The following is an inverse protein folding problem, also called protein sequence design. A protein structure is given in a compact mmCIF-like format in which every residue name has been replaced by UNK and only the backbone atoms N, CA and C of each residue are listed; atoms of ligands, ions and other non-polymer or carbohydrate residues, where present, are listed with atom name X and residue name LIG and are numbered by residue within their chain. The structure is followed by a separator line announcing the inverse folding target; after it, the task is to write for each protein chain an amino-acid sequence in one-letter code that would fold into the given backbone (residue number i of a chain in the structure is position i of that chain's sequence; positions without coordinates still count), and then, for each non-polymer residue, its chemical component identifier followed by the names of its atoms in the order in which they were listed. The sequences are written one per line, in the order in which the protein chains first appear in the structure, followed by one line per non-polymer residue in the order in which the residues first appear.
data_IF_180681953362
#
_entry.id   IF_180681953362
#
_cell.length_a   1.000
_cell.length_b   1.000
_cell.length_c   1.000
_cell.angle_alpha   90.00
_cell.angle_beta   90.00
_cell.angle_gamma   90.00
#
_symmetry.space_group_name_H-M   'P 1'
#
loop_
_entity.id
_entity.type
_entity.pdbx_description
1 polymer ?
#
# COMPACT_ATOMS: atom_id res chain seq x y z
N UNK A 1 9.13 1.29 -14.87
CA UNK A 1 8.28 2.15 -13.93
C UNK A 1 7.16 1.53 -13.88
N UNK A 2 6.49 1.16 -12.53
CA UNK A 2 5.22 0.47 -12.43
C UNK A 2 3.78 1.50 -13.31
N UNK A 3 2.95 1.23 -13.89
CA UNK A 3 1.99 1.69 -14.47
C UNK A 3 1.03 2.39 -12.95
N UNK A 4 0.14 3.25 -13.41
CA UNK A 4 -0.62 3.66 -12.83
C UNK A 4 -1.91 2.92 -12.04
N UNK A 5 -2.01 1.75 -12.84
CA UNK A 5 -2.78 0.77 -12.68
C UNK A 5 -2.11 -0.55 -11.50
N UNK A 6 -0.87 -0.50 -12.15
CA UNK A 6 -0.18 -1.31 -10.97
C UNK A 6 0.13 -0.52 -9.52
N UNK A 7 0.27 0.39 -9.46
CA UNK A 7 0.33 0.78 -8.29
C UNK A 7 -0.83 1.53 -7.57
N UNK A 8 -1.99 1.12 -8.16
CA UNK A 8 -3.35 0.64 -7.71
C UNK A 8 -3.47 -0.17 -6.90
N UNK A 9 -3.23 -1.01 -7.42
CA UNK A 9 -3.44 -2.58 -7.26
C UNK A 9 -2.27 -3.11 -6.01
N UNK A 10 -1.23 -2.58 -6.38
CA UNK A 10 -0.53 -2.94 -5.14
C UNK A 10 -1.03 -2.29 -3.56
N UNK A 11 -1.42 -0.40 -4.08
CA UNK A 11 -2.16 -0.43 -2.81
C UNK A 11 -3.56 -0.61 -2.15
N UNK A 12 -4.28 -1.32 -3.01
CA UNK A 12 -5.57 -2.24 -2.69
C UNK A 12 -4.41 -3.56 -2.16
N UNK A 13 -4.18 -4.34 -2.87
CA UNK A 13 -2.78 -5.53 -1.93
C UNK A 13 -2.39 -4.78 -0.62
N UNK A 14 -2.09 -4.23 -0.25
CA UNK A 14 -1.41 -3.30 0.94
C UNK A 14 -2.75 -3.00 1.91
N UNK A 15 -3.87 -2.53 1.39
CA UNK A 15 -5.36 -2.62 2.26
C UNK A 15 -5.49 -3.75 2.55
N UNK A 16 -5.48 -4.82 1.33
CA UNK A 16 -6.03 -5.95 1.68
C UNK A 16 -5.50 -6.82 3.09
N UNK A 17 -4.43 -6.79 3.50
CA UNK A 17 -3.62 -6.93 4.59
C UNK A 17 -4.25 -6.88 5.72
N UNK A 18 -5.33 -5.65 5.92
CA UNK A 18 -5.76 -5.33 7.03
C UNK A 18 -7.71 -6.29 7.44
N UNK A 19 -7.00 -6.99 6.31
CA UNK A 19 -8.86 -8.06 6.18
C UNK A 19 -8.58 -9.08 7.45
N UNK A 20 -9.37 -9.59 7.93
CA UNK A 20 -9.41 -10.68 8.68
C UNK A 20 -9.96 -11.89 7.90
N UNK A 21 -8.63 -12.63 7.08
CA UNK A 21 -9.15 -13.32 6.02
C UNK A 21 -9.16 -15.43 6.93
N UNK A 22 -10.34 -15.58 6.76
CA UNK A 22 -10.16 -17.27 6.90
C UNK A 22 -9.99 -17.96 6.24
N UNK A 23 -9.04 -18.43 6.41
CA UNK A 23 -8.68 -19.87 5.46
C UNK A 23 -8.72 -20.76 5.21
N UNK A 24 -9.31 -21.42 3.72
CA UNK A 24 -10.47 -22.32 3.30
C UNK A 24 -11.56 -22.18 3.16
N UNK A 25 -11.96 -21.38 2.79
CA UNK A 25 -13.34 -20.91 2.03
C UNK A 25 -13.30 -19.70 1.05
N UNK A 26 -14.37 -20.25 -0.01
CA UNK A 26 -14.25 -19.85 -1.63
C UNK A 26 -14.56 -18.64 -1.79
N UNK A 27 -14.40 -17.81 -2.76
CA UNK A 27 -14.80 -16.27 -2.77
C UNK A 27 -15.48 -15.48 -2.06
N UNK A 28 -16.67 -16.11 -2.12
CA UNK A 28 -17.83 -14.83 -1.43
C UNK A 28 -17.54 -14.23 0.01
N UNK A 29 -16.63 -15.54 0.95
CA UNK A 29 -16.15 -15.07 2.14
C UNK A 29 -15.34 -14.00 2.19
N UNK A 30 -14.61 -14.44 1.70
CA UNK A 30 -12.64 -13.41 1.14
C UNK A 30 -13.44 -11.91 0.81
N UNK A 31 -14.57 -11.63 -0.29
CA UNK A 31 -15.25 -10.57 -0.19
C UNK A 31 -15.58 -9.77 0.73
N UNK A 32 -16.35 -10.43 1.82
CA UNK A 32 -17.17 -10.15 3.16
C UNK A 32 -16.00 -9.30 4.23
N UNK A 33 -15.26 -10.16 4.07
CA UNK A 33 -13.90 -9.96 5.17
C UNK A 33 -12.88 -8.55 4.39
N UNK A 34 -12.67 -8.02 2.95
CA UNK A 34 -12.15 -7.23 2.87
C UNK A 34 -13.13 -5.65 3.17
N UNK A 35 -14.53 -6.16 3.15
CA UNK A 35 -15.74 -5.28 3.14
C UNK A 35 -15.68 -4.63 4.97
N UNK A 36 -15.28 -5.69 5.59
CA UNK A 36 -15.19 -5.57 7.08
C UNK A 36 -13.73 -6.20 7.70
N UNK A 37 -13.07 -5.33 7.57
CA UNK A 37 -11.52 -5.53 8.10
C UNK A 37 -11.89 -4.92 9.75
N UNK A 38 -10.51 -5.83 10.10
CA UNK A 38 -9.88 -4.80 11.56
C UNK A 38 -10.34 -3.61 11.82
N UNK A 39 -9.79 -3.10 10.80
CA UNK A 39 -9.75 -0.98 10.50
C UNK A 39 -11.00 -1.18 10.22
N UNK A 40 -11.77 -0.40 10.18
CA UNK A 40 -12.69 -0.05 9.35
C UNK A 40 -12.53 1.20 8.54
N UNK A 41 -11.41 1.47 8.83
CA UNK A 41 -11.00 2.56 7.83
C UNK A 41 -10.05 2.72 6.72
N UNK A 42 -9.93 1.03 6.65
CA UNK A 42 -9.56 0.13 5.75
C UNK A 42 -10.37 -0.86 4.48
N UNK A 43 -11.48 -0.45 5.04
CA UNK A 43 -12.58 -1.28 4.66
C UNK A 43 -12.35 -1.31 2.82
N UNK A 44 -12.82 -1.88 2.12
CA UNK A 44 -13.19 -2.29 0.73
C UNK A 44 -14.50 -1.66 0.68
N UNK A 45 -14.68 -0.76 -0.78
CA UNK A 45 -15.83 -0.82 -1.59
C UNK A 45 -16.66 -1.80 -2.08
N UNK A 46 -17.75 -2.30 -2.42
CA UNK A 46 -18.08 -3.37 -3.26
C UNK A 46 -17.62 -3.61 -4.15
N UNK A 47 -17.46 -2.61 -4.95
CA UNK A 47 -16.66 -3.03 -6.22
C UNK A 47 -15.21 -2.83 -6.04
N UNK A 48 -15.01 -2.19 -5.27
CA UNK A 48 -13.15 -2.44 -5.22
C UNK A 48 -12.64 -3.94 -4.71
N UNK A 49 -13.26 -3.95 -3.60
CA UNK A 49 -13.57 -5.93 -3.09
C UNK A 49 -13.81 -6.82 -4.30
N UNK A 50 -14.68 -7.02 -5.29
CA UNK A 50 -15.18 -7.71 -6.47
C UNK A 50 -13.74 -7.23 -7.21
N UNK A 51 -13.29 -6.35 -7.67
CA UNK A 51 -12.14 -6.13 -8.30
C UNK A 51 -10.58 -6.90 -7.96
N UNK A 52 -11.04 -6.53 -7.11
CA UNK A 52 -9.44 -7.34 -6.15
C UNK A 52 -9.49 -8.89 -6.23
N UNK A 53 -10.40 -9.47 -6.07
CA UNK A 53 -10.74 -11.18 -5.64
C UNK A 53 -11.40 -11.51 -6.82
N UNK A 54 -11.68 -10.80 -7.96
CA UNK A 54 -11.10 -11.13 -9.24
C UNK A 54 -10.29 -11.65 -10.05
N UNK A 55 -8.78 -10.91 -9.37
CA UNK A 55 -7.29 -11.25 -9.67
C UNK A 55 -6.98 -11.77 -9.19
N UNK A 56 -7.08 -11.74 -7.70
CA UNK A 56 -6.20 -12.60 -6.55
C UNK A 56 -6.98 -13.00 -5.92
N UNK A 57 -6.28 -14.28 -5.14
CA UNK A 57 -6.78 -15.66 -4.37
C UNK A 57 -5.86 -15.30 -2.68
N UNK A 58 -6.47 -15.20 -2.18
CA UNK A 58 -6.18 -15.67 -0.63
C UNK A 58 -5.46 -16.78 -0.65
N UNK A 59 -4.10 -17.49 -0.58
CA UNK A 59 -3.31 -18.40 -0.08
C UNK A 59 -3.23 -18.97 1.37
N UNK A 60 -2.78 -17.70 1.81
CA UNK A 60 -2.53 -17.72 3.91
C UNK A 60 -2.92 -16.48 4.10
N UNK A 61 -3.10 -16.60 5.42
CA UNK A 61 -2.80 -15.06 6.11
C UNK A 61 -2.37 -15.69 7.91
N UNK A 62 -1.58 -15.02 8.29
CA UNK A 62 -0.56 -15.17 9.62
C UNK A 62 -1.15 -14.03 10.47
N UNK A 63 -0.88 -13.93 11.77
CA UNK A 63 -2.07 -12.84 12.48
C UNK A 63 -1.64 -13.48 13.65
N UNK A 64 -0.18 -12.69 14.47
CA UNK A 64 0.44 -12.81 16.00
C UNK A 64 -0.69 -12.08 16.46
N UNK A 65 -0.61 -12.04 18.21
CA UNK A 65 -1.41 -11.55 19.18
C UNK A 65 -0.96 -10.53 18.97
N UNK A 66 -1.54 -9.58 19.31
CA UNK A 66 -1.62 -8.00 19.46
C UNK A 66 -0.57 -7.79 20.84
N UNK A 67 -0.42 -8.73 21.97
CA UNK A 67 0.22 -8.60 23.06
C UNK A 67 1.72 -9.31 23.04
N UNK A 68 1.95 -10.33 21.66
CA UNK A 68 3.12 -11.57 21.23
C UNK A 68 3.73 -9.74 20.35
N UNK A 69 3.40 -9.99 19.01
CA UNK A 69 4.51 -8.97 17.93
C UNK A 69 3.66 -8.08 17.18
N UNK A 70 2.15 -7.98 17.11
CA UNK A 70 1.13 -7.89 16.11
C UNK A 70 1.39 -8.04 14.66
N UNK A 71 2.44 -8.46 14.64
CA UNK A 71 2.31 -9.11 13.03
C UNK A 71 1.73 -9.51 12.56
N UNK A 72 1.25 -9.32 10.91
CA UNK A 72 0.44 -9.79 10.17
C UNK A 72 0.63 -9.96 8.72
N UNK A 73 0.51 -11.01 8.07
CA UNK A 73 1.11 -11.01 6.99
C UNK A 73 -0.40 -12.39 6.15
N UNK A 74 -0.43 -11.70 5.01
CA UNK A 74 -1.43 -11.79 3.80
C UNK A 74 -0.36 -12.41 2.64
N UNK A 75 -0.51 -13.84 2.01
CA UNK A 75 0.04 -14.02 1.29
C UNK A 75 -1.26 -14.47 -0.21
N UNK A 76 -1.57 -13.56 -1.11
CA UNK A 76 -2.12 -13.74 -2.36
C UNK A 76 -1.43 -14.12 -3.45
N UNK A 77 -2.26 -14.63 -4.26
CA UNK A 77 -1.47 -15.05 -5.59
C UNK A 77 -2.81 -14.69 -7.16
N UNK A 78 -1.92 -14.02 -7.55
CA UNK A 78 -2.64 -13.62 -9.39
C UNK A 78 -2.93 -15.07 -9.74
N UNK A 79 -4.52 -15.05 -10.04
CA UNK A 79 -5.54 -16.01 -10.47
C UNK A 79 -4.92 -15.78 -12.28
N UNK A 80 -4.66 -15.08 -13.24
CA UNK A 80 -4.03 -14.84 -14.54
C UNK A 80 -2.73 -15.25 -14.31
N UNK A 81 -1.88 -15.73 -13.11
CA UNK A 81 -0.74 -15.95 -13.33
C UNK A 81 0.07 -16.81 -11.48
N UNK A 82 -0.78 -18.09 -11.63
CA UNK A 82 -0.20 -18.90 -10.39
C UNK A 82 1.04 -18.60 -9.65
N UNK A 83 2.46 -18.37 -10.52
CA UNK A 83 3.12 -18.53 -10.76
C UNK A 83 3.92 -16.70 -9.89
N UNK A 84 3.09 -15.80 -9.63
CA UNK A 84 3.02 -14.74 -9.44
C UNK A 84 2.56 -14.61 -7.99
N UNK A 85 2.89 -14.48 -6.71
CA UNK A 85 2.81 -14.37 -5.21
C UNK A 85 3.29 -12.66 -5.00
N UNK A 86 2.20 -12.53 -3.96
CA UNK A 86 2.31 -11.21 -3.47
C UNK A 86 2.02 -11.23 -1.89
N UNK A 87 3.65 -11.32 -1.13
CA UNK A 87 3.85 -10.94 0.32
C UNK A 87 2.92 -9.64 0.93
N UNK A 88 1.81 -9.36 1.13
CA UNK A 88 1.26 -8.30 1.68
C UNK A 88 1.23 -8.05 3.32
N UNK A 89 1.97 -6.94 3.73
CA UNK A 89 2.01 -6.87 5.79
C UNK A 89 1.30 -5.97 5.82
N UNK A 90 0.38 -5.95 7.11
CA UNK A 90 -0.14 -5.29 7.83
C UNK A 90 0.50 -4.05 8.89
N UNK A 91 0.30 -2.82 8.92
CA UNK A 91 0.24 -1.76 9.36
C UNK A 91 -0.15 -1.62 10.99
N UNK A 92 0.26 -0.87 11.59
CA UNK A 92 -0.02 -0.94 13.23
C UNK A 92 -1.47 -0.76 12.93
N UNK A 93 -2.45 -0.87 14.00
CA UNK A 93 -3.50 -0.49 14.03
C UNK A 93 -3.46 1.05 15.41
N UNK A 94 -4.00 1.71 15.13
CA UNK A 94 -4.44 2.48 16.57
C UNK A 94 -5.91 2.85 16.14
N UNK A 95 -6.28 3.19 17.31
CA UNK A 95 -7.54 3.00 17.99
C UNK A 95 -7.68 4.74 18.22
N UNK A 96 -7.60 5.52 17.17
CA UNK A 96 -8.02 6.88 17.13
C UNK A 96 -6.76 8.27 17.59
N UNK A 97 -7.12 9.07 16.95
CA UNK A 97 -6.02 10.08 17.50
C UNK A 97 -5.06 10.22 18.57
N UNK A 98 -4.98 10.06 19.50
CA UNK A 98 -4.44 9.88 20.91
C UNK A 98 -2.99 8.93 21.10
N UNK A 99 -3.70 7.67 20.63
CA UNK A 99 -3.06 6.60 20.24
C UNK A 99 -2.73 6.41 18.84
N UNK A 100 -2.86 7.31 18.17
CA UNK A 100 -1.88 7.39 16.61
C UNK A 100 -0.18 8.29 17.19
N UNK A 101 -0.90 9.10 17.89
CA UNK A 101 0.53 10.39 18.42
C UNK A 101 1.09 9.71 19.91
N UNK A 102 0.22 8.61 20.39
CA UNK A 102 0.83 7.78 21.37
C UNK A 102 1.80 6.68 20.83
N UNK A 103 1.29 6.27 20.12
CA UNK A 103 1.44 4.90 19.32
C UNK A 103 2.76 5.62 18.78
N UNK A 104 2.90 6.14 17.63
CA UNK A 104 3.92 6.68 16.91
C UNK A 104 5.26 7.68 17.60
N UNK A 105 4.71 8.04 18.46
CA UNK A 105 5.87 8.77 19.36
C UNK A 105 6.25 7.65 20.29
N UNK A 106 5.53 7.00 20.71
CA UNK A 106 6.27 5.69 21.59
C UNK A 106 5.97 4.29 21.04
N UNK A 107 5.47 4.52 19.93
CA UNK A 107 5.63 2.87 18.82
C UNK A 107 6.14 2.99 17.63
N UNK A 108 6.59 4.44 16.93
CA UNK A 108 7.10 5.15 16.28
C UNK A 108 8.53 5.16 16.78
N UNK A 109 8.68 4.97 18.52
CA UNK A 109 10.08 4.07 18.69
C UNK A 109 9.92 2.85 18.03
N UNK A 110 10.47 2.63 16.32
CA UNK A 110 11.04 1.66 15.64
C UNK A 110 12.26 1.80 16.47
N UNK A 111 12.46 0.60 17.77
CA UNK A 111 12.96 0.83 18.62
C UNK A 111 13.76 1.49 19.11
N UNK A 112 14.06 2.77 18.91
CA UNK A 112 15.96 3.21 19.29
C UNK A 112 16.53 2.44 18.49
N UNK A 113 16.11 1.79 17.10
CA UNK A 113 17.00 0.85 16.44
C UNK A 113 17.27 0.94 15.25
N UNK A 114 15.75 0.54 14.95
CA UNK A 114 15.32 1.53 13.29
C UNK A 114 15.05 0.14 12.65
N UNK A 115 14.46 -0.86 13.28
CA UNK A 115 13.86 -2.13 12.46
C UNK A 115 12.73 -2.24 13.53
N UNK A 116 11.70 -2.92 13.02
CA UNK A 116 10.64 -3.87 13.70
C UNK A 116 10.75 -4.79 14.64
N UNK A 117 11.55 -4.88 15.68
CA UNK A 117 12.19 -5.94 16.23
C UNK A 117 11.44 -7.39 16.10
N UNK A 118 10.19 -7.35 16.92
CA UNK A 118 9.29 -7.72 17.67
C UNK A 118 8.19 -8.67 16.28
N UNK A 119 8.49 -7.81 14.95
CA UNK A 119 7.68 -7.97 14.00
C UNK A 119 8.73 -8.69 12.87
N UNK A 120 9.91 -8.26 13.07
CA UNK A 120 11.33 -9.01 12.54
C UNK A 120 11.71 -10.09 12.17
N UNK A 121 11.40 -11.12 13.81
CA UNK A 121 11.36 -12.24 13.87
C UNK A 121 10.34 -12.69 13.41
N UNK A 122 9.10 -12.70 13.44
CA UNK A 122 8.04 -13.31 13.50
C UNK A 122 7.62 -13.27 11.31
N UNK A 123 8.49 -11.85 11.09
CA UNK A 123 8.51 -12.32 9.83
C UNK A 123 9.04 -12.98 9.06
N UNK A 124 10.04 -13.23 9.10
CA UNK A 124 11.72 -14.47 9.06
C UNK A 124 10.59 -15.79 9.52
N UNK A 125 10.61 -15.89 10.38
CA UNK A 125 9.97 -17.34 10.72
C UNK A 125 8.71 -17.82 9.87
N UNK A 126 7.74 -16.44 9.70
CA UNK A 126 6.44 -16.77 8.81
C UNK A 126 7.23 -17.10 7.17
N UNK A 127 8.01 -16.66 6.58
CA UNK A 127 8.50 -16.92 5.37
C UNK A 127 8.88 -18.29 5.45
N UNK A 128 9.68 -18.79 6.09
CA UNK A 128 10.85 -19.96 6.51
C UNK A 128 9.64 -20.97 6.76
N UNK A 129 8.42 -20.98 7.57
CA UNK A 129 7.33 -21.74 7.62
C UNK A 129 6.68 -21.78 5.41
N UNK A 130 6.63 -20.54 5.24
CA UNK A 130 5.73 -20.84 3.59
C UNK A 130 6.71 -21.44 2.98
N UNK A 131 8.50 -21.55 2.82
CA UNK A 131 9.45 -22.16 2.14
C UNK A 131 9.40 -23.72 2.56
N UNK A 132 8.40 -23.86 3.56
CA UNK A 132 8.57 -25.59 4.33
C UNK A 132 7.23 -26.20 3.61
N UNK A 133 7.56 -27.64 3.09
CA UNK A 133 6.52 -28.58 2.87
C UNK A 133 5.50 -28.48 4.03
N UNK A 134 4.31 -28.69 3.76
CA UNK A 134 2.99 -28.49 4.65
C UNK A 134 3.30 -29.60 5.80
N UNK A 135 2.99 -29.19 7.04
CA UNK A 135 3.07 -29.62 8.27
C UNK A 135 4.64 -30.42 8.40
N UNK A 136 5.33 -30.20 7.40
CA UNK A 136 7.40 -30.45 8.08
C UNK A 136 7.79 -29.70 8.93
N UNK A 137 8.60 -30.14 9.81
CA UNK A 137 9.22 -29.50 10.72
C UNK A 137 10.47 -28.33 10.19
N UNK A 138 9.83 -26.91 10.03
CA UNK A 138 11.24 -25.96 9.31
C UNK A 138 12.36 -26.49 10.24
N UNK A 139 13.31 -26.06 9.37
CA UNK A 139 14.51 -26.67 9.54
C UNK A 139 15.68 -25.58 9.31
N UNK A 140 16.11 -24.77 10.65
CA UNK A 140 17.09 -23.81 10.63
C UNK A 140 18.57 -24.33 11.30
N UNK A 141 19.10 -23.60 10.41
CA UNK A 141 20.57 -23.67 10.80
C UNK A 141 21.47 -23.25 12.26
N UNK A 142 22.39 -23.55 12.42
CA UNK A 142 22.84 -23.06 13.30
C UNK A 142 22.93 -21.91 13.55
N UNK A 143 23.48 -21.16 12.55
CA UNK A 143 24.00 -19.90 12.24
C UNK A 143 22.62 -19.35 11.43
N UNK A 144 21.98 -19.61 11.29
CA UNK A 144 20.44 -18.85 11.06
C UNK A 144 19.90 -18.43 12.28
N UNK A 145 19.99 -19.45 13.18
CA UNK A 145 19.32 -19.41 14.67
C UNK A 145 19.88 -18.42 15.48
N UNK A 146 21.26 -17.97 15.28
CA UNK A 146 21.93 -17.22 15.81
C UNK A 146 21.65 -16.00 15.40
N UNK A 147 21.58 -15.35 14.22
CA UNK A 147 20.85 -14.66 13.25
C UNK A 147 19.67 -13.91 13.62
N UNK A 148 18.86 -14.79 13.64
CA UNK A 148 17.52 -14.18 14.58
C UNK A 148 17.67 -14.17 15.67
N UNK A 149 18.41 -15.17 16.62
CA UNK A 149 18.52 -14.63 18.42
C UNK A 149 19.17 -13.35 17.92
N UNK A 150 20.29 -12.43 17.37
CA UNK A 150 20.28 -11.52 17.34
C UNK A 150 19.49 -10.41 16.74
N UNK A 151 18.84 -10.53 15.55
CA UNK A 151 17.71 -10.00 14.76
C UNK A 151 16.32 -9.62 16.20
N UNK A 152 16.00 -10.29 16.94
CA UNK A 152 15.53 -10.21 18.20
C UNK A 152 15.57 -9.42 18.98
N UNK A 153 16.77 -9.40 19.58
CA UNK A 153 17.22 -8.93 20.93
C UNK A 153 18.02 -7.24 20.24
N UNK A 154 18.32 -7.17 18.75
CA UNK A 154 18.62 -5.99 18.20
C UNK A 154 20.25 -5.33 18.68
N UNK A 155 20.04 -4.41 18.36
CA UNK A 155 21.91 -4.43 18.47
C UNK A 155 22.06 -3.69 19.82
N UNK A 156 21.37 -3.54 21.28
CA UNK A 156 21.96 -2.90 22.37
C UNK A 156 22.39 -4.22 23.38
N UNK A 157 22.50 -5.34 22.45
CA UNK A 157 23.14 -6.18 23.14
C UNK A 157 24.36 -6.25 22.91
N UNK A 158 24.76 -6.05 21.66
CA UNK A 158 25.79 -6.13 20.41
C UNK A 158 27.04 -4.80 21.34
N UNK A 159 28.32 -4.96 20.85
CA UNK A 159 29.41 -4.32 21.77
C UNK A 159 29.26 -3.21 21.24
N UNK A 160 30.28 -2.44 20.97
CA UNK A 160 30.24 -1.14 20.14
C UNK A 160 30.83 -0.96 18.62
N UNK A 161 31.47 -2.11 18.27
CA UNK A 161 31.96 -2.46 17.07
C UNK A 161 31.81 -4.38 17.26
N UNK A 162 30.89 -4.40 16.71
CA UNK A 162 30.86 -6.01 16.67
C UNK A 162 32.02 -6.75 15.74
N UNK A 163 32.19 -7.39 16.07
CA UNK A 163 33.17 -8.52 15.48
C UNK A 163 33.46 -9.60 16.36
N UNK A 164 34.00 -10.79 15.10
CA UNK A 164 34.57 -12.16 15.33
C UNK A 164 32.97 -13.16 15.27
N UNK A 165 32.63 -14.45 15.77
CA UNK A 165 31.71 -15.20 15.60
C UNK A 165 30.46 -15.10 16.06
N UNK A 166 29.25 -14.95 15.52
CA UNK A 166 28.12 -15.08 15.75
C UNK A 166 27.87 -15.37 17.52
N UNK A 167 28.28 -16.57 17.57
CA UNK A 167 27.97 -17.26 19.06
C UNK A 167 28.99 -16.32 20.21
N UNK A 168 29.77 -15.42 19.73
CA UNK A 168 30.28 -15.32 20.59
C UNK A 168 29.93 -13.82 21.35
N UNK A 169 29.21 -12.79 20.24
CA UNK A 169 28.34 -12.23 20.35
C UNK A 169 26.79 -12.16 21.15
N UNK A 170 26.14 -13.55 21.72
CA UNK A 170 25.46 -14.15 22.68
C UNK A 170 25.66 -14.54 23.63
N UNK A 171 25.55 -13.10 24.52
CA UNK A 171 25.78 -13.59 25.76
C UNK A 171 25.09 -14.23 26.84
N UNK A 172 23.80 -14.07 26.33
CA UNK A 172 22.55 -14.72 27.37
C UNK A 172 22.84 -16.38 26.54
N UNK A 173 23.51 -17.33 26.94
CA UNK A 173 23.52 -18.57 26.45
C UNK A 173 22.32 -19.06 26.76
N UNK A 174 22.01 -19.32 28.06
CA UNK A 174 19.99 -19.67 28.44
C UNK A 174 19.40 -18.97 27.41
N UNK A 175 18.94 -17.56 27.30
CA UNK A 175 17.87 -17.45 26.55
C UNK A 175 18.06 -17.88 24.91
N UNK A 176 19.40 -18.14 24.63
CA UNK A 176 19.48 -19.01 23.41
C UNK A 176 18.76 -19.96 23.32
N UNK A 177 19.69 -20.81 24.30
CA UNK A 177 18.58 -22.48 24.59
C UNK A 177 16.94 -22.45 24.47
N UNK A 178 16.84 -21.52 25.15
CA UNK A 178 14.94 -20.96 25.31
C UNK A 178 14.54 -20.93 23.76
N UNK A 179 15.41 -19.76 22.80
CA UNK A 179 14.72 -19.37 21.54
C UNK A 179 15.04 -20.32 20.85
N UNK A 180 16.31 -21.25 20.63
CA UNK A 180 16.38 -22.66 19.89
C UNK A 180 15.38 -23.37 19.96
N UNK A 181 14.47 -24.14 21.71
CA UNK A 181 13.51 -24.71 21.65
C UNK A 181 11.82 -24.35 21.11
N UNK A 182 12.13 -23.34 21.01
CA UNK A 182 10.84 -22.59 20.70
C UNK A 182 10.63 -22.73 18.71
N UNK A 183 11.86 -22.74 18.59
CA UNK A 183 12.00 -22.81 16.57
C UNK A 183 11.39 -24.19 16.55
N UNK A 184 11.60 -25.28 17.22
CA UNK A 184 11.23 -26.59 17.16
C UNK A 184 9.86 -26.88 16.90
N UNK A 185 8.75 -25.89 17.25
CA UNK A 185 7.06 -25.45 17.35
C UNK A 185 7.02 -25.69 15.93
N UNK A 186 8.00 -24.57 15.18
CA UNK A 186 7.84 -23.82 13.46
C UNK A 186 7.37 -25.60 12.68
N UNK A 187 6.53 -25.50 11.52
CA UNK A 187 5.76 -26.47 10.38
C UNK A 187 5.55 -25.26 9.19
N UNK A 188 6.04 -25.99 8.12
CA UNK A 188 4.96 -25.53 6.88
C UNK A 188 3.70 -25.54 7.07
N UNK A 189 3.58 -24.41 6.07
CA UNK A 189 2.02 -24.03 6.39
C UNK A 189 1.20 -25.04 4.96
N UNK A 190 0.22 -25.06 5.41
CA UNK A 190 -0.86 -25.84 4.39
C UNK A 190 -1.13 -27.44 5.11
N UNK A 191 -1.74 -28.52 4.17
CA UNK A 191 -1.55 -30.00 4.91
C UNK A 191 -0.78 -30.60 4.31
N UNK A 192 -0.32 -32.22 5.40
CA UNK A 192 0.73 -32.82 5.72
C UNK A 192 1.13 -33.29 4.07
N UNK A 193 2.02 -33.08 3.49
CA UNK A 193 2.96 -32.98 2.25
C UNK A 193 2.19 -32.33 1.17
N UNK A 194 1.77 -31.03 1.46
CA UNK A 194 1.17 -29.56 0.42
C UNK A 194 3.31 -29.32 0.06
N UNK A 195 3.10 -29.09 -1.05
CA UNK A 195 4.15 -28.33 -1.64
C UNK A 195 4.01 -27.27 -0.45
N UNK A 196 5.69 -26.32 -0.52
CA UNK A 196 5.71 -25.19 0.18
C UNK A 196 5.01 -23.94 -0.88
N UNK A 197 4.85 -22.92 -0.59
CA UNK A 197 4.00 -22.27 -0.25
C UNK A 197 4.88 -20.92 -1.21
N UNK A 198 6.15 -20.61 -1.17
CA UNK A 198 7.31 -20.32 -1.20
C UNK A 198 7.99 -21.50 -1.75
N UNK A 199 7.90 -21.47 -2.93
CA UNK A 199 8.65 -22.93 -4.10
C UNK A 199 9.43 -21.72 -4.84
N UNK A 200 11.28 -22.40 -5.45
CA UNK A 200 11.56 -21.78 -6.38
C UNK A 200 10.94 -21.69 -7.61
N UNK A 201 11.50 -21.23 -8.72
CA UNK A 201 10.20 -20.36 -10.04
C UNK A 201 9.29 -19.06 -9.98
N UNK A 202 8.95 -19.31 -8.51
CA UNK A 202 7.85 -18.35 -8.34
C UNK A 202 8.40 -16.56 -8.24
N UNK A 203 7.82 -15.79 -8.75
CA UNK A 203 7.81 -14.39 -8.47
C UNK A 203 7.15 -13.79 -7.21
N UNK A 204 8.04 -13.61 -6.18
CA UNK A 204 7.30 -12.84 -4.97
C UNK A 204 7.64 -11.66 -5.18
N UNK A 205 6.66 -10.48 -5.08
CA UNK A 205 6.41 -9.13 -5.04
C UNK A 205 6.32 -9.55 -3.29
N UNK A 206 6.60 -8.08 -2.63
CA UNK A 206 6.13 -7.47 -1.39
C UNK A 206 5.67 -6.16 -0.92
N UNK A 207 4.68 -6.10 -0.49
CA UNK A 207 3.78 -4.81 -0.44
C UNK A 207 3.11 -4.63 1.13
N UNK A 208 2.94 -3.11 1.51
CA UNK A 208 2.67 -2.96 2.39
C UNK A 208 2.43 -1.36 2.58
N UNK A 209 1.58 -1.25 3.80
CA UNK A 209 1.65 0.44 4.10
C UNK A 209 2.12 0.35 5.59
N UNK A 210 1.95 1.86 5.86
CA UNK A 210 2.82 2.39 7.09
C UNK A 210 3.61 1.19 7.85
N UNK A 211 3.72 1.14 8.90
CA UNK A 211 5.08 -0.13 9.41
C UNK A 211 4.49 -1.52 8.47
N UNK A 212 3.66 -1.73 7.84
CA UNK A 212 4.01 -2.89 6.83
C UNK A 212 4.51 -2.93 5.85
N UNK A 213 4.52 -1.72 5.34
CA UNK A 213 5.76 -1.10 4.01
C UNK A 213 6.91 -0.93 4.79
N UNK A 214 6.86 -0.88 5.97
CA UNK A 214 8.48 -0.92 6.42
C UNK A 214 9.12 -2.54 6.74
N UNK A 215 7.65 -3.66 6.83
CA UNK A 215 8.15 -4.57 6.70
C UNK A 215 8.65 -5.25 5.43
N UNK A 216 7.52 -5.06 4.24
CA UNK A 216 8.30 -5.29 3.06
C UNK A 216 9.64 -4.93 2.49
N UNK A 217 10.17 -3.76 3.21
CA UNK A 217 11.50 -3.39 2.77
C UNK A 217 12.86 -3.91 3.91
N UNK A 218 11.84 -5.00 4.80
CA UNK A 218 12.86 -5.51 5.79
C UNK A 218 12.74 -6.92 5.07
N UNK A 219 11.42 -7.31 4.41
CA UNK A 219 11.59 -8.65 3.73
C UNK A 219 12.58 -8.67 2.65
N UNK A 220 12.26 -7.44 1.75
CA UNK A 220 13.76 -7.51 0.30
C UNK A 220 14.84 -7.35 0.96
N UNK A 221 15.09 -7.06 2.31
CA UNK A 221 16.52 -6.71 2.69
C UNK A 221 17.12 -8.25 3.61
N UNK A 222 16.08 -9.04 4.39
CA UNK A 222 16.54 -9.80 4.67
C UNK A 222 16.41 -11.73 3.71
N UNK A 223 15.71 -11.31 2.88
CA UNK A 223 15.71 -12.63 1.88
C UNK A 223 15.56 -12.12 0.21
N UNK A 224 17.11 -11.26 0.00
CA UNK A 224 16.78 -10.66 -1.41
C UNK A 224 16.88 -11.44 -2.20
N UNK A 225 17.45 -12.86 -2.12
CA UNK A 225 17.06 -14.11 -3.52
C UNK A 225 15.66 -14.24 -3.96
N UNK A 226 14.85 -14.37 -2.33
CA UNK A 226 13.44 -15.11 -2.73
C UNK A 226 12.49 -13.90 -3.33
N UNK A 227 12.78 -12.31 -2.75
CA UNK A 227 11.66 -11.27 -2.96
C UNK A 227 12.81 -10.97 -4.57
N UNK A 228 12.28 -11.74 -5.51
CA UNK A 228 12.70 -11.52 -6.96
C UNK A 228 12.03 -10.49 -7.42
N UNK A 229 11.14 -10.32 -7.40
CA UNK A 229 9.77 -8.97 -7.57
C UNK A 229 10.24 -7.79 -7.38
N UNK A 230 9.41 -7.20 -6.66
CA UNK A 230 9.55 -5.32 -6.27
C UNK A 230 8.69 -5.39 -4.97
N UNK A 231 9.65 -4.73 -4.08
CA UNK A 231 9.02 -3.87 -3.14
C UNK A 231 8.53 -2.66 -3.41
N UNK A 232 7.07 -2.83 -2.89
CA UNK A 232 6.03 -1.63 -3.21
C UNK A 232 5.65 -0.84 -2.19
N UNK A 233 5.65 -0.38 -1.49
CA UNK A 233 4.97 0.49 -0.16
C UNK A 233 4.44 1.74 -0.40
N UNK A 234 3.43 1.64 0.97
CA UNK A 234 3.13 3.14 0.40
C UNK A 234 2.81 3.73 1.85
N UNK A 235 2.99 5.27 2.07
CA UNK A 235 3.39 6.22 2.88
C UNK A 235 4.21 4.83 4.18
N UNK A 236 5.13 4.19 3.90
CA UNK A 236 6.03 3.48 4.86
C UNK A 236 6.94 4.19 5.58
N UNK A 237 7.38 3.94 6.72
CA UNK A 237 8.30 4.40 7.64
C UNK A 237 9.54 3.64 7.29
N UNK A 238 10.67 4.74 7.01
CA UNK A 238 12.06 4.16 6.88
C UNK A 238 12.51 3.47 7.72
N UNK A 239 13.88 3.74 7.54
CA UNK A 239 15.16 2.66 8.79
C UNK A 239 15.32 3.80 9.54
N UNK A 240 15.69 3.36 10.81
CA UNK A 240 15.83 3.91 12.27
C UNK A 240 15.29 5.54 12.01
N UNK A 241 14.19 5.69 13.21
CA UNK A 241 13.23 6.60 13.77
C UNK A 241 13.99 7.01 14.73
N UNK A 242 13.65 8.60 15.43
CA UNK A 242 13.82 9.02 16.72
C UNK A 242 15.47 9.55 17.09
N UNK A 243 15.48 10.26 18.37
CA UNK A 243 16.53 10.67 18.30
C UNK A 243 17.96 10.56 18.63
N UNK A 244 17.93 8.47 18.64
CA UNK A 244 19.51 8.31 19.09
C UNK A 244 19.51 7.30 17.79
N UNK A 245 18.56 7.10 16.72
CA UNK A 245 18.67 6.81 15.63
C UNK A 245 18.79 7.53 14.38
N UNK A 246 19.80 8.05 14.37
CA UNK A 246 20.19 9.18 13.24
C UNK A 246 20.97 8.22 12.38
N UNK A 247 21.34 8.99 11.40
CA UNK A 247 22.20 8.42 10.21
C UNK A 247 23.34 8.59 10.54
N UNK A 248 24.53 7.29 10.37
CA UNK A 248 25.30 7.24 10.93
C UNK A 248 25.63 6.95 13.00
N UNK A 249 24.46 6.67 13.08
CA UNK A 249 24.55 6.44 14.66
C UNK A 249 24.92 5.24 15.06
N UNK A 250 25.86 5.07 16.22
CA UNK A 250 25.99 4.30 16.85
C UNK A 250 24.98 2.58 16.43
N UNK A 251 24.19 3.14 17.14
CA UNK A 251 23.01 2.23 17.24
C UNK A 251 22.38 1.70 16.02
N UNK A 252 22.62 2.51 14.91
CA UNK A 252 22.61 2.45 13.43
C UNK A 252 23.64 1.21 12.90
N UNK A 253 25.06 1.72 13.44
CA UNK A 253 25.79 1.04 12.47
C UNK A 253 25.90 -0.75 13.30
N UNK A 254 25.37 -0.95 14.90
CA UNK A 254 24.76 -2.21 14.84
C UNK A 254 23.79 -2.79 14.79
N UNK A 255 22.84 -2.03 14.18
CA UNK A 255 21.46 -2.51 13.85
C UNK A 255 22.01 -3.00 11.98
N UNK A 256 22.47 -2.17 11.35
CA UNK A 256 23.17 -2.39 10.15
C UNK A 256 23.60 -4.26 10.06
N UNK A 257 24.66 -3.98 11.14
CA UNK A 257 25.69 -5.37 11.22
C UNK A 257 24.89 -6.48 11.46
N UNK A 258 23.68 -6.43 12.15
CA UNK A 258 22.79 -7.64 12.41
C UNK A 258 21.82 -8.02 11.09
N UNK A 259 21.33 -6.73 10.25
CA UNK A 259 20.77 -6.86 9.35
C UNK A 259 21.83 -7.41 8.20
N UNK A 260 23.11 -7.31 8.00
CA UNK A 260 24.09 -7.62 6.97
C UNK A 260 24.48 -8.57 7.21
N UNK A 261 24.23 -9.56 8.42
CA UNK A 261 23.57 -11.11 8.23
C UNK A 261 22.99 -12.12 7.97
N UNK A 262 22.30 -11.19 7.10
CA UNK A 262 20.79 -11.65 6.26
C UNK A 262 21.17 -11.81 5.10
N UNK A 263 22.39 -10.34 4.18
CA UNK A 263 22.09 -10.58 2.96
C UNK A 263 23.05 -8.76 3.02
N UNK A 264 23.26 -8.89 1.99
CA UNK A 264 24.33 -7.49 1.33
C UNK A 264 23.16 -6.35 1.59
N UNK A 265 24.32 -4.88 1.92
CA UNK A 265 22.97 -3.83 2.01
C UNK A 265 22.83 -3.29 0.80
N UNK A 266 22.79 -3.90 -0.67
CA UNK A 266 21.98 -3.24 -1.62
C UNK A 266 20.73 -3.98 -1.91
N UNK A 267 20.15 -3.92 -1.34
CA UNK A 267 18.50 -4.25 -0.83
C UNK A 267 17.55 -2.82 -1.88
N UNK A 268 17.85 -1.51 -1.92
CA UNK A 268 17.75 -0.54 -2.56
C UNK A 268 17.37 -0.99 -4.10
N UNK A 269 17.54 -1.36 -4.95
CA UNK A 269 17.56 -1.61 -6.38
C UNK A 269 15.99 -2.02 -6.69
N UNK A 270 15.50 -2.53 -5.95
CA UNK A 270 13.75 -3.37 -6.16
C UNK A 270 13.32 -3.06 -4.96
N UNK A 271 13.26 -1.79 -4.47
CA UNK A 271 12.23 -1.03 -3.82
C UNK A 271 11.60 0.20 -4.21
N UNK A 272 10.04 0.76 -4.09
CA UNK A 272 9.72 1.68 -4.85
C UNK A 272 8.74 2.09 -3.45
N UNK A 273 9.20 3.22 -3.45
CA UNK A 273 8.19 3.64 -2.14
C UNK A 273 7.56 5.15 -2.64
N UNK A 274 6.26 4.75 -2.39
CA UNK A 274 4.84 5.50 -2.94
C UNK A 274 4.89 6.56 -1.76
N UNK A 275 5.01 7.92 -1.66
CA UNK A 275 5.29 8.37 -0.43
C UNK A 275 3.71 9.45 -1.06
N UNK A 276 2.67 9.83 0.09
CA UNK A 276 1.44 10.27 -0.68
C UNK A 276 1.54 12.07 0.22
N UNK A 277 1.50 13.04 -0.80
CA UNK A 277 1.18 14.41 0.32
C UNK A 277 0.46 14.81 1.07
N UNK A 278 1.21 14.97 2.15
CA UNK A 278 0.82 15.82 3.48
C UNK A 278 0.85 14.41 4.27
N UNK A 279 1.23 13.15 3.94
CA UNK A 279 1.33 11.99 4.89
C UNK A 279 3.02 12.59 5.60
N UNK A 280 2.53 12.18 7.20
CA UNK A 280 3.67 12.40 7.82
C UNK A 280 4.50 11.56 8.32
N UNK A 281 3.93 10.10 8.24
CA UNK A 281 4.53 8.59 8.49
C UNK A 281 6.01 8.68 8.10
N UNK A 282 5.67 8.75 6.67
CA UNK A 282 6.63 8.27 5.33
C UNK A 282 8.14 9.18 5.64
N UNK A 283 7.76 10.65 6.41
CA UNK A 283 9.44 11.33 6.61
C UNK A 283 9.62 11.00 7.82
N UNK A 284 9.83 9.86 8.66
CA UNK A 284 9.79 10.09 9.97
C UNK A 284 10.85 8.35 10.02
N UNK A 285 12.18 9.04 9.69
CA UNK A 285 12.75 8.05 9.55
C UNK A 285 14.39 8.92 9.25
N UNK A 286 15.64 8.18 9.07
CA UNK A 286 16.90 8.85 8.77
C UNK A 286 17.43 8.43 7.38
N UNK A 287 16.92 6.52 7.27
CA UNK A 287 17.68 5.89 6.08
C UNK A 287 15.98 5.49 5.05
N UNK A 288 16.35 5.71 4.31
CA UNK A 288 15.33 5.57 3.11
C UNK A 288 15.66 4.70 1.94
N UNK A 289 15.47 3.42 1.83
CA UNK A 289 16.08 2.77 0.59
C UNK A 289 15.33 2.53 -0.60
N UNK A 290 15.66 2.76 -1.81
CA UNK A 290 15.37 2.46 -2.94
C UNK A 290 14.79 3.67 -3.87
N UNK A 291 13.64 4.19 -4.42
CA UNK A 291 12.77 5.07 -5.15
C UNK A 291 11.98 5.87 -4.89
N UNK A 292 11.86 7.26 -4.45
CA UNK A 292 10.21 7.45 -4.33
C UNK A 292 9.73 7.87 -5.06
N UNK A 293 8.55 7.42 -5.18
CA UNK A 293 7.65 8.11 -6.06
C UNK A 293 6.32 8.31 -5.20
N UNK A 294 6.64 10.16 -5.15
CA UNK A 294 5.98 11.02 -4.32
C UNK A 294 4.33 11.44 -5.36
N UNK A 295 3.26 11.00 -4.69
CA UNK A 295 2.19 10.93 -5.48
C UNK A 295 0.88 12.05 -4.91
N UNK A 296 -0.06 12.36 -5.20
CA UNK A 296 -1.12 13.09 -5.14
C UNK A 296 -2.08 12.86 -4.36
N UNK A 297 -2.11 13.35 -3.12
CA UNK A 297 -3.65 12.72 -2.60
C UNK A 297 -4.47 13.52 -1.88
N UNK A 298 -5.89 13.65 -1.48
CA UNK A 298 -6.64 14.26 -0.48
C UNK A 298 -5.86 14.37 0.77
N UNK A 299 -5.53 15.68 0.99
CA UNK A 299 -4.95 16.26 2.35
C UNK A 299 -5.87 16.69 3.14
N UNK A 300 -5.47 16.42 4.34
CA UNK A 300 -6.02 17.31 5.72
C UNK A 300 -5.23 18.43 6.05
N UNK A 301 -4.97 19.56 6.59
CA UNK A 301 -4.32 20.57 7.25
C UNK A 301 -4.02 20.03 8.55
N UNK A 302 -2.99 20.30 8.77
CA UNK A 302 -2.48 20.12 10.22
C UNK A 302 -1.95 18.76 10.70
N UNK A 303 -0.69 19.13 11.60
CA UNK A 303 0.46 17.35 12.32
C UNK A 303 -0.54 16.72 12.48
N UNK A 304 -1.63 16.45 13.36
CA UNK A 304 -2.41 15.84 13.68
C UNK A 304 -2.70 14.44 12.75
N UNK A 305 -3.30 15.36 11.39
CA UNK A 305 -3.96 14.55 10.31
C UNK A 305 -2.88 14.21 9.53
N UNK A 306 -1.43 14.65 9.68
CA UNK A 306 -0.63 14.61 8.70
C UNK A 306 -0.04 13.06 8.97
N UNK A 307 -0.17 12.41 10.13
CA UNK A 307 -0.15 11.17 10.67
C UNK A 307 -1.07 10.15 10.83
N UNK A 308 -2.42 10.75 10.86
CA UNK A 308 -4.12 10.55 10.98
C UNK A 308 -4.40 9.92 9.35
N UNK A 309 -5.28 10.91 9.18
CA UNK A 309 -6.24 10.59 7.68
C UNK A 309 -5.12 10.98 6.60
N UNK A 310 -4.18 11.63 6.46
CA UNK A 310 -3.42 11.68 5.44
C UNK A 310 -2.44 10.47 5.76
N UNK A 311 -2.51 9.60 6.51
CA UNK A 311 -1.74 8.34 7.02
C UNK A 311 -2.60 7.08 6.19
N UNK A 312 -3.79 6.75 5.69
CA UNK A 312 -4.61 6.36 4.77
C UNK A 312 -4.48 5.42 3.87
N UNK A 313 -4.54 4.42 3.62
CA UNK A 313 -3.92 3.44 2.80
C UNK A 313 -5.23 3.53 1.85
N UNK A 314 -6.30 4.09 2.15
CA UNK A 314 -7.93 3.46 1.39
C UNK A 314 -8.09 4.73 0.80
N UNK A 315 -7.35 6.53 1.57
CA UNK A 315 -7.24 7.38 0.73
C UNK A 315 -6.22 7.41 -0.73
N UNK A 316 -5.18 6.59 -0.82
CA UNK A 316 -4.33 6.55 -1.71
C UNK A 316 -4.93 5.66 -2.51
N UNK A 317 -5.36 4.35 -1.95
CA UNK A 317 -6.28 3.72 -3.06
C UNK A 317 -6.90 3.85 -4.06
N UNK A 318 -8.21 5.41 -3.48
CA UNK A 318 -9.22 5.38 -4.14
C UNK A 318 -8.32 6.66 -5.37
N UNK A 319 -7.77 7.28 -4.45
CA UNK A 319 -6.49 8.52 -5.62
C UNK A 319 -6.00 8.14 -6.53
N UNK A 320 -5.04 6.14 -6.79
CA UNK A 320 -5.15 6.00 -7.26
C UNK A 320 -6.22 5.06 -8.24
N UNK A 321 -7.17 4.89 -7.80
CA UNK A 321 -8.29 4.66 -8.72
C UNK A 321 -8.90 5.68 -9.64
N UNK A 322 -8.94 6.96 -8.86
CA UNK A 322 -9.57 7.76 -9.79
C UNK A 322 -8.06 8.52 -11.15
N UNK A 323 -7.22 8.40 -10.33
CA UNK A 323 -6.21 8.76 -11.16
C UNK A 323 -5.58 7.62 -12.91
N UNK A 324 -6.29 6.39 -11.90
CA UNK A 324 -6.26 5.03 -13.31
C UNK A 324 -7.14 5.71 -14.22
N UNK A 325 -8.44 6.35 -13.48
CA UNK A 325 -9.54 6.33 -14.35
C UNK A 325 -9.21 7.38 -15.76
N UNK A 326 -8.65 8.37 -14.93
CA UNK A 326 -8.23 9.59 -15.77
C UNK A 326 -7.11 9.52 -16.70
N UNK A 327 -6.26 8.13 -16.32
CA UNK A 327 -5.37 7.62 -17.33
C UNK A 327 -5.95 6.96 -18.37
N UNK A 328 -7.19 6.38 -18.74
CA UNK A 328 -7.75 6.42 -19.32
C UNK A 328 -8.14 7.03 -20.40
N UNK A 329 -8.48 7.99 -19.86
CA UNK A 329 -9.00 9.17 -21.04
C UNK A 329 -7.80 9.54 -21.18
N UNK A 330 -6.87 10.27 -20.60
CA UNK A 330 -5.55 11.27 -20.73
C UNK A 330 -4.37 10.43 -20.29
N UNK A 331 -3.54 9.73 -21.30
CA UNK A 331 -2.62 8.78 -21.33
C UNK A 331 -1.25 9.49 -20.33
N UNK A 332 -1.13 10.26 -20.15
CA UNK A 332 -0.38 11.31 -19.37
C UNK A 332 -0.01 10.89 -18.12
N UNK A 333 -1.34 10.56 -17.29
CA UNK A 333 -1.61 10.12 -16.34
C UNK A 333 -1.92 8.75 -15.69
N UNK A 334 -1.67 7.69 -16.78
CA UNK A 334 -1.16 6.30 -16.61
C UNK A 334 0.43 5.98 -16.74
N UNK A 335 0.83 7.28 -17.46
CA UNK A 335 2.56 7.20 -17.46
C UNK A 335 2.80 7.30 -16.21
N UNK A 336 2.57 8.76 -16.04
CA UNK A 336 2.74 9.17 -14.34
C UNK A 336 1.75 10.13 -13.48
N UNK A 337 1.74 9.07 -12.16
CA UNK A 337 0.35 9.72 -11.47
C UNK A 337 0.67 10.35 -10.76
N UNK A 338 2.03 11.44 -10.92
CA UNK A 338 2.48 12.03 -10.23
C UNK A 338 1.96 13.73 -10.37
N UNK A 339 1.09 13.46 -11.84
CA UNK A 339 0.34 14.46 -12.48
C UNK A 339 -0.92 15.16 -12.26
N UNK A 340 -1.50 14.04 -11.05
CA UNK A 340 -2.85 14.57 -10.42
C UNK A 340 -2.70 14.73 -9.43
N UNK A 341 -0.97 15.52 -8.70
CA UNK A 341 -1.06 16.54 -7.34
C UNK A 341 -1.61 17.64 -7.74
N UNK A 342 -1.78 18.24 -8.48
CA UNK A 342 -2.44 19.50 -8.65
C UNK A 342 -3.58 19.91 -9.43
N UNK A 343 -4.19 18.68 -9.94
CA UNK A 343 -5.37 18.05 -9.92
C UNK A 343 -6.27 18.18 -8.43
N UNK A 344 -5.68 17.60 -7.69
CA UNK A 344 -6.25 16.86 -6.40
C UNK A 344 -6.35 18.07 -5.67
N UNK A 345 -5.46 18.91 -5.74
CA UNK A 345 -5.55 20.50 -4.45
C UNK A 345 -6.16 20.83 -5.45
N UNK A 346 -6.63 21.23 -6.65
CA UNK A 346 -7.94 22.13 -7.40
C UNK A 346 -9.06 21.44 -7.28
N UNK A 347 -9.59 20.10 -6.52
CA UNK A 347 -10.54 19.58 -6.52
C UNK A 347 -11.39 20.60 -5.46
N UNK A 348 -10.74 20.34 -4.41
CA UNK A 348 -11.27 21.11 -3.53
C UNK A 348 -10.86 21.80 -2.58
N UNK A 349 -11.75 23.23 -1.85
CA UNK A 349 -11.11 23.75 -0.87
C UNK A 349 -11.46 23.22 0.58
N UNK A 350 -12.27 22.11 0.58
CA UNK A 350 -12.84 21.11 1.53
C UNK A 350 -12.27 19.98 1.53
N UNK A 351 -11.44 19.66 2.89
CA UNK A 351 -10.88 18.21 2.98
C UNK A 351 -12.11 17.26 2.66
N UNK A 352 -11.96 15.69 2.22
CA UNK A 352 -12.77 14.36 1.73
C UNK A 352 -13.92 14.70 0.43
N UNK A 353 -13.19 15.88 -0.37
CA UNK A 353 -14.37 16.34 -1.82
C UNK A 353 -13.90 16.52 -2.61
N UNK A 354 -12.21 16.32 -2.70
CA UNK A 354 -11.72 16.50 -3.63
C UNK A 354 -11.59 15.11 -4.98
N UNK A 355 -11.52 14.07 -4.48
CA UNK A 355 -12.10 12.96 -5.60
C UNK A 355 -13.34 13.09 -6.14
N UNK A 356 -14.57 13.20 -5.17
CA UNK A 356 -15.62 13.54 -5.21
C UNK A 356 -16.15 14.44 -6.10
N UNK A 357 -15.57 15.92 -6.49
CA UNK A 357 -15.73 16.59 -7.00
C UNK A 357 -14.84 16.65 -8.37
N UNK A 358 -13.64 15.69 -8.41
CA UNK A 358 -13.25 15.92 -9.96
C UNK A 358 -13.77 14.54 -10.73
N UNK A 359 -14.82 13.78 -10.16
CA UNK A 359 -15.03 12.66 -10.44
C UNK A 359 -16.43 12.73 -11.08
N UNK A 360 -17.33 13.74 -10.18
CA UNK A 360 -18.52 14.77 -10.72
C UNK A 360 -18.10 15.83 -11.68
N UNK A 361 -17.23 16.46 -11.86
CA UNK A 361 -16.98 16.97 -13.08
C UNK A 361 -16.42 16.25 -14.29
N UNK A 362 -16.28 15.10 -14.15
CA UNK A 362 -16.09 14.43 -14.98
C UNK A 362 -16.89 14.12 -15.49
N UNK A 363 -17.87 13.32 -15.09
CA UNK A 363 -19.69 12.32 -15.02
C UNK A 363 -20.22 14.11 -15.95
N UNK A 364 -20.21 14.99 -15.22
CA UNK A 364 -21.01 16.12 -15.99
C UNK A 364 -20.46 16.78 -17.14
N UNK A 365 -19.03 16.26 -17.99
CA UNK A 365 -18.64 16.97 -18.83
C UNK A 365 -18.72 15.64 -19.60
N UNK A 366 -18.55 13.95 -19.65
CA UNK A 366 -18.68 13.35 -20.50
C UNK A 366 -20.15 12.68 -20.45
N UNK A 367 -21.40 13.01 -19.79
CA UNK A 367 -22.57 12.43 -20.03
C UNK A 367 -23.71 13.34 -19.36
N UNK A 368 -23.04 14.77 -19.54
CA UNK A 368 -24.39 15.66 -18.97
C UNK A 368 -24.49 16.01 -17.71
N UNK A 369 -25.82 16.63 -17.32
CA UNK A 369 -25.90 17.07 -15.65
C UNK A 369 -26.04 16.18 -14.82
N UNK A 370 -25.04 15.97 -13.93
CA UNK A 370 -25.83 14.64 -12.89
C UNK A 370 -26.79 15.41 -12.09
N UNK A 371 -27.78 14.10 -11.64
CA UNK A 371 -28.88 14.05 -10.46
C UNK A 371 -28.37 13.69 -9.49
N UNK A 372 -27.34 13.52 -9.06
CA UNK A 372 -27.21 13.30 -7.21
C UNK A 372 -25.26 13.51 -7.57
N UNK A 373 -25.11 14.20 -6.62
CA UNK A 373 -23.40 13.92 -6.37
C UNK A 373 -23.52 13.08 -6.11
N UNK A 374 -21.58 12.77 -5.71
CA UNK A 374 -20.66 11.79 -5.41
C UNK A 374 -21.12 12.06 -3.78
N UNK A 375 -21.32 11.02 -3.33
CA UNK A 375 -21.47 11.12 -1.72
C UNK A 375 -19.76 11.20 -1.03
N UNK A 376 -19.69 12.12 -0.30
CA UNK A 376 -18.60 11.76 0.52
C UNK A 376 -18.38 11.77 1.92
N UNK A 377 -17.33 11.37 2.61
CA UNK A 377 -17.18 11.55 3.81
C UNK A 377 -17.92 12.45 5.35
N UNK A 378 -18.07 13.97 4.56
CA UNK A 378 -18.60 14.58 5.35
C UNK A 378 -19.99 14.78 5.10
N UNK A 379 -20.50 13.70 4.67
CA UNK A 379 -21.83 14.12 4.38
C UNK A 379 -22.75 12.14 5.48
N UNK A 380 -21.82 11.84 5.67
CA UNK A 380 -22.06 10.26 6.59
C UNK A 380 -21.00 10.10 7.94
N UNK A 381 -21.28 10.82 8.73
CA UNK A 381 -20.56 10.32 10.20
C UNK A 381 -20.86 9.27 11.04
N UNK A 382 -20.00 7.95 10.57
CA UNK A 382 -19.93 6.84 11.06
C UNK A 382 -19.54 5.64 10.65
N UNK A 383 -20.03 5.89 9.42
CA UNK A 383 -20.02 4.47 7.63
C UNK A 383 -18.46 5.06 7.20
N UNK A 384 -17.61 4.53 7.22
CA UNK A 384 -16.27 4.31 6.50
C UNK A 384 -16.31 3.90 5.16
N UNK A 385 -17.25 2.89 4.62
CA UNK A 385 -17.73 2.48 3.89
C UNK A 385 -19.00 2.73 2.73
N UNK A 386 -19.57 3.49 2.99
CA UNK A 386 -21.12 3.66 1.95
C UNK A 386 -20.37 5.00 1.28
N UNK A 387 -19.50 5.99 1.46
CA UNK A 387 -19.43 7.26 0.63
C UNK A 387 -18.21 6.80 -0.20
N UNK A 388 -17.34 5.91 0.23
CA UNK A 388 -16.72 4.83 -1.03
C UNK A 388 -17.59 3.73 -2.03
N UNK A 389 -18.27 3.45 -1.73
CA UNK A 389 -19.16 2.61 -2.38
C UNK A 389 -20.15 2.94 -3.59
N UNK A 390 -20.19 4.46 -3.21
CA UNK A 390 -20.59 5.92 -4.22
C UNK A 390 -20.00 6.15 -5.36
N UNK A 391 -18.57 6.85 -4.85
CA UNK A 391 -17.47 6.49 -5.31
C UNK A 391 -16.97 6.11 -6.39
N UNK A 392 -17.00 4.15 -5.72
CA UNK A 392 -16.66 3.46 -6.71
C UNK A 392 -17.64 2.67 -8.27
N UNK A 393 -18.86 3.05 -7.59
CA UNK A 393 -20.18 2.96 -8.37
C UNK A 393 -20.31 4.01 -9.39
N UNK A 394 -19.55 5.63 -9.11
CA UNK A 394 -19.80 6.18 -10.41
C UNK A 394 -18.80 6.37 -10.86
N UNK A 395 -17.68 6.13 -10.31
CA UNK A 395 -16.33 5.57 -11.19
C UNK A 395 -16.59 4.33 -12.17
N UNK A 396 -17.18 3.57 -11.75
CA UNK A 396 -17.96 2.14 -12.80
C UNK A 396 -18.76 2.03 -13.70
N UNK A 397 -20.31 3.02 -13.25
CA UNK A 397 -20.63 3.39 -14.44
C UNK A 397 -20.31 4.40 -15.51
N UNK A 398 -19.48 5.07 -15.27
CA UNK A 398 -18.99 6.45 -16.21
C UNK A 398 -17.80 5.44 -17.21
N UNK A 399 -17.53 4.71 -16.48
CA UNK A 399 -16.13 3.71 -17.57
C UNK A 399 -16.45 2.92 -18.05
N UNK A 400 -17.59 1.61 -17.80
CA UNK A 400 -17.96 0.29 -18.11
C UNK A 400 -19.39 0.29 -18.01
N UNK A 401 -19.43 -0.86 -19.01
CA UNK A 401 -20.51 -1.34 -19.28
C UNK A 401 -20.91 -2.67 -18.53
N UNK A 402 -19.84 -3.26 -17.82
CA UNK A 402 -20.17 -4.57 -17.18
C UNK A 402 -19.11 -4.40 -16.05
N UNK A 403 -18.92 -5.30 -15.10
CA UNK A 403 -18.35 -5.18 -13.96
C UNK A 403 -17.17 -6.00 -13.70
N UNK A 404 -16.63 -6.21 -14.96
CA UNK A 404 -15.19 -6.85 -15.60
C UNK A 404 -14.25 -6.12 -16.24
N UNK A 405 -14.97 -4.88 -16.98
CA UNK A 405 -13.96 -3.98 -16.97
C UNK A 405 -13.86 -3.85 -18.07
N UNK A 406 -14.80 -3.94 -19.54
CA UNK A 406 -15.24 -3.93 -20.65
C UNK A 406 -15.90 -1.92 -20.61
N UNK A 407 -15.20 -1.46 -21.06
CA UNK A 407 -15.65 -0.14 -21.73
C UNK A 407 -16.13 0.34 -22.04
N UNK A 408 -17.57 1.15 -21.90
CA UNK A 408 -18.96 1.71 -22.33
C UNK A 408 -18.05 2.41 -23.45
N UNK A 409 -18.97 2.53 -24.42
CA UNK A 409 -19.02 3.00 -25.58
C UNK A 409 -18.37 4.46 -25.53
N UNK A 410 -18.93 5.57 -24.71
CA UNK A 410 -18.39 6.72 -24.70
C UNK A 410 -16.88 6.78 -24.37
N UNK A 411 -16.47 5.82 -23.33
CA UNK A 411 -15.23 5.70 -22.57
C UNK A 411 -14.27 5.48 -23.92
N UNK A 412 -14.63 4.56 -24.49
CA UNK A 412 -14.08 3.59 -25.30
C UNK A 412 -13.49 4.53 -26.50
N UNK A 413 -14.58 5.41 -26.74
CA UNK A 413 -14.70 6.52 -27.99
C UNK A 413 -13.99 7.45 -27.46
N UNK A 414 -13.33 7.50 -26.45
CA UNK A 414 -12.41 9.11 -25.87
C UNK A 414 -11.30 8.60 -25.27
N UNK A 415 -11.22 7.02 -25.26
CA UNK A 415 -9.98 6.84 -24.29
C UNK A 415 -8.56 7.22 -25.27
N UNK A 416 -7.82 7.89 -24.32
CA UNK A 416 -6.22 8.36 -24.44
C UNK A 416 -6.19 9.28 -25.44
N UNK A 417 -7.87 10.37 -25.64
CA UNK A 417 -7.75 11.24 -26.48
C UNK A 417 -8.07 12.93 -25.70
N UNK A 418 -8.14 12.38 -24.66
CA UNK A 418 -8.55 13.95 -23.98
C UNK A 418 -6.46 14.43 -23.24
N UNK A 419 -7.05 15.52 -23.15
CA UNK A 419 -5.46 16.12 -22.63
C UNK A 419 -6.92 17.48 -20.68
N UNK A 420 -6.04 16.43 -20.13
CA UNK A 420 -6.92 16.91 -18.62
C UNK A 420 -6.19 17.86 -18.03
N UNK A 421 -6.54 19.16 -17.70
CA UNK A 421 -5.06 20.27 -16.95
C UNK A 421 -5.73 20.65 -15.81
N UNK A 422 -5.47 20.35 -14.90
CA UNK A 422 -5.23 21.33 -13.32
C UNK A 422 -5.50 22.84 -13.72
N UNK A 423 -6.49 23.30 -13.90
CA UNK A 423 -6.70 25.04 -14.49
C UNK A 423 -7.63 25.77 -14.14
N UNK A 424 -7.95 27.17 -13.79
CA UNK A 424 -9.13 27.65 -13.71
C UNK A 424 -9.28 28.20 -15.33
N UNK A 425 -10.01 27.43 -15.77
CA UNK A 425 -11.33 28.56 -17.03
C UNK A 425 -11.50 30.10 -16.60
N UNK A 426 -10.91 30.60 -17.64
CA UNK A 426 -11.73 32.59 -17.52
C UNK A 426 -12.37 32.19 -19.05
N UNK A 427 -13.55 33.32 -18.37
CA UNK A 427 -14.08 33.94 -19.81
C UNK A 427 -13.78 34.03 -20.95
N UNK A 428 -12.73 34.71 -21.17
CA UNK A 428 -12.09 34.75 -22.55
C UNK A 428 -11.52 33.59 -23.21
N UNK A 429 -10.91 32.54 -22.76
CA UNK A 429 -10.80 31.23 -23.42
C UNK A 429 -11.85 30.70 -23.87
N UNK A 430 -12.78 30.68 -22.78
CA UNK A 430 -13.92 29.82 -23.01
C UNK A 430 -15.12 29.97 -24.20
N UNK A 431 -15.12 31.44 -24.58
CA UNK A 431 -15.47 32.41 -26.16
C UNK A 431 -15.33 31.23 -26.97
N UNK A 432 -13.83 30.62 -27.65
CA UNK A 432 -13.32 29.70 -28.50
C UNK A 432 -12.80 28.70 -28.40
N UNK A 433 -12.69 28.23 -27.09
CA UNK A 433 -12.63 26.41 -26.31
C UNK A 433 -14.26 26.14 -25.29
N UNK A 434 -14.31 25.25 -26.43
CA UNK A 434 -15.33 24.43 -26.03
C UNK A 434 -15.03 23.84 -24.13
N UNK A 435 -14.27 23.13 -23.94
CA UNK A 435 -13.50 23.02 -22.79
C UNK A 435 -13.57 23.52 -21.52
N UNK A 436 -12.92 25.01 -21.95
CA UNK A 436 -12.82 25.92 -21.17
C UNK A 436 -14.13 26.15 -20.81
N UNK A 437 -15.06 26.34 -21.55
CA UNK A 437 -16.41 26.93 -21.57
C UNK A 437 -17.48 25.83 -20.64
N UNK A 438 -17.23 24.23 -20.75
CA UNK A 438 -17.50 23.56 -20.03
C UNK A 438 -16.53 23.58 -18.14
N UNK A 439 -15.82 23.77 -17.83
CA UNK A 439 -15.02 24.65 -16.82
C UNK A 439 -16.07 25.74 -16.42
N UNK A 440 -16.20 26.18 -16.99
CA UNK A 440 -17.13 27.46 -16.44
C UNK A 440 -18.59 27.53 -15.86
N UNK A 441 -18.46 26.44 -17.33
CA UNK A 441 -20.57 25.85 -17.08
C UNK A 441 -20.79 24.86 -15.76
N UNK A 442 -19.98 23.75 -15.37
CA UNK A 442 -20.19 22.86 -14.75
C UNK A 442 -19.26 23.25 -13.41
N UNK A 443 -18.64 24.35 -13.22
CA UNK A 443 -17.54 24.67 -12.04
C UNK A 443 -16.43 24.08 -11.88
N UNK A 444 -15.45 23.47 -12.80
CA UNK A 444 -15.15 22.06 -12.39
C UNK A 444 -13.48 22.85 -12.40
N UNK A 445 -12.60 22.11 -11.65
CA UNK A 445 -11.16 22.24 -11.18
C UNK A 445 -10.11 22.31 -12.37
N UNK A 446 -10.88 21.60 -13.19
CA UNK A 446 -9.76 21.50 -14.52
C UNK A 446 -10.83 21.69 -15.37
N UNK A 447 -9.80 21.92 -16.92
CA UNK A 447 -10.25 21.77 -18.39
C UNK A 447 -10.00 20.35 -19.25
N UNK A 448 -11.02 20.19 -19.77
CA UNK A 448 -10.74 19.37 -20.95
C UNK A 448 -9.71 20.08 -22.10
N UNK A 449 -9.47 19.31 -22.78
CA UNK A 449 -9.37 19.47 -23.98
C UNK A 449 -9.28 18.11 -25.18
N UNK A 450 -8.96 17.96 -26.20
CA UNK A 450 -8.49 17.05 -27.56
C UNK A 450 -8.43 17.60 -28.04
N UNK A 451 -6.99 17.32 -28.75
CA UNK A 451 -6.57 17.33 -30.66
C UNK A 451 -7.12 16.95 -31.46
N UNK A 452 -7.94 16.03 -31.22
CA UNK A 452 -8.62 15.11 -32.12
C UNK A 452 -10.34 15.85 -32.50
N UNK A 453 -10.46 16.12 -33.78
CA UNK A 453 -11.68 16.82 -33.72
C UNK A 453 -12.74 15.93 -34.23
N UNK A 454 -12.61 14.72 -34.05
CA UNK A 454 -13.79 13.49 -33.66
C UNK A 454 -14.20 13.44 -31.96
N UNK A 455 -13.01 13.78 -31.32
CA UNK A 455 -13.54 13.52 -29.85
C UNK A 455 -13.69 14.88 -29.11
N UNK A 456 -13.86 15.88 -29.89
CA UNK A 456 -14.24 17.40 -30.00
C UNK A 456 -15.96 17.18 -30.33
N UNK A 457 -16.25 17.01 -31.18
CA UNK A 457 -17.60 16.59 -31.70
C UNK A 457 -18.10 15.49 -30.65
N UNK A 458 -17.44 14.50 -29.74
CA UNK A 458 -18.56 13.95 -28.92
C UNK A 458 -18.95 14.50 -27.86
N UNK A 459 -17.73 15.19 -26.91
CA UNK A 459 -17.84 16.68 -25.86
C UNK A 459 -19.00 17.26 -25.98
N UNK A 460 -19.09 17.86 -27.46
CA UNK A 460 -20.38 18.85 -27.80
C UNK A 460 -21.60 17.63 -27.56
N UNK A 461 -21.61 16.52 -27.92
CA UNK A 461 -22.73 15.90 -28.36
C UNK A 461 -23.43 14.99 -26.75
N UNK A 462 -22.78 14.85 -25.74
CA UNK A 462 -22.80 14.60 -24.47
C UNK A 462 -23.70 15.77 -23.76
N UNK A 463 -23.58 17.03 -24.29
CA UNK A 463 -24.44 18.17 -23.73
C UNK A 463 -26.04 17.85 -24.58
#
# INVERSE_FOLDING_TARGET
MLTTTQLKEYAQLAQASYAAFTTGYGDDPVMDQLKKPYNEAASFSEIEAKQLTAKYSVVDQFKSSLLDSGFSATVLSDKANPNHLILSFRGTEPKGLQLLNDLIISDVQIGIVGYAKPQALDLYRYIRQLQTVGQQKVVYSEIEMQRMYLLDKGPNILPPTPSGLLFDLITDKVAYSTFKASLQNDRGIGASGAAAILSPGKTIDVTGHSLGGHLAMLAQRLFPDLVTGTAVTYNAVGFYAGPLAFDGSPVQKKADWILDQFGANDFSNNVLRVESEGDGISKIASVYPGQTLSVGMETYPGVADAIGKNHSVANIADGMALVEFIGKLDSRYMADPRLAKDLFKMGSNQPVSSYEKILDGLRNMLSGPITAPTANDSDKKGEYGTSRDSFYTNLQQLAYKDNIGTLNASMAALAGKLQITATTANAESAKSDFGQFLSLYYLTPFTVSTPDAGSQAKLLLTQ
#
